data_IF_048027063940
#
_entry.id   IF_048027063940
#
_cell.length_a   1.000
_cell.length_b   1.000
_cell.length_c   1.000
_cell.angle_alpha   90.00
_cell.angle_beta   90.00
_cell.angle_gamma   90.00
#
_symmetry.space_group_name_H-M   'P 1'
#
loop_
_entity.id
_entity.type
_entity.pdbx_description
1 polymer ?
#
# COMPACT_ATOMS: atom_id res chain seq x y z
N UNK A 1 -39.99 -64.11 15.71
CA UNK A 1 -38.97 -63.89 16.77
C UNK A 1 -37.67 -63.17 15.96
N UNK A 2 -38.22 -62.52 14.84
CA UNK A 2 -37.01 -62.35 13.61
C UNK A 2 -37.50 -61.01 13.59
N UNK A 3 -37.82 -59.80 14.03
CA UNK A 3 -38.32 -58.84 14.17
C UNK A 3 -36.87 -57.61 14.88
N UNK A 4 -36.07 -57.89 15.62
CA UNK A 4 -35.07 -57.49 16.47
C UNK A 4 -33.96 -57.52 15.56
N UNK A 5 -33.53 -58.65 15.18
CA UNK A 5 -32.72 -58.34 14.33
C UNK A 5 -32.36 -57.51 13.42
N UNK A 6 -33.57 -57.22 12.65
CA UNK A 6 -33.33 -56.17 11.35
C UNK A 6 -33.78 -54.52 11.26
N UNK A 7 -34.01 -54.78 12.96
CA UNK A 7 -34.25 -53.12 13.20
C UNK A 7 -32.85 -52.78 14.16
N UNK A 8 -31.96 -53.70 14.15
CA UNK A 8 -30.80 -53.61 14.88
C UNK A 8 -29.74 -53.55 13.66
N UNK A 9 -29.99 -54.13 12.61
CA UNK A 9 -29.42 -53.95 11.15
C UNK A 9 -29.47 -52.69 10.67
N UNK A 10 -30.94 -52.33 10.37
CA UNK A 10 -30.92 -50.97 10.16
C UNK A 10 -30.91 -49.71 10.36
N UNK A 11 -30.65 -50.03 12.18
CA UNK A 11 -30.02 -49.01 13.07
C UNK A 11 -28.00 -48.72 12.92
N UNK A 12 -27.60 -49.64 12.98
CA UNK A 12 -25.93 -49.73 12.54
C UNK A 12 -25.92 -49.25 11.28
N UNK A 13 -26.65 -49.95 10.44
CA UNK A 13 -26.65 -48.82 8.67
C UNK A 13 -26.28 -47.54 8.73
N UNK A 14 -27.53 -47.20 9.68
CA UNK A 14 -28.08 -45.64 9.87
C UNK A 14 -26.85 -44.80 10.41
N UNK A 15 -26.38 -45.30 11.65
CA UNK A 15 -25.45 -44.76 12.84
C UNK A 15 -23.81 -44.61 11.87
N UNK A 16 -23.76 -45.59 10.91
CA UNK A 16 -23.01 -45.80 10.04
C UNK A 16 -22.79 -44.96 8.92
N UNK A 17 -24.02 -44.72 8.88
CA UNK A 17 -24.36 -43.47 7.71
C UNK A 17 -23.84 -41.60 7.99
N UNK A 18 -24.99 -41.74 9.34
CA UNK A 18 -24.64 -40.53 9.97
C UNK A 18 -23.46 -40.36 10.45
N UNK A 19 -23.19 -41.07 10.44
CA UNK A 19 -21.56 -40.73 11.40
C UNK A 19 -20.21 -40.31 9.62
N UNK A 20 -20.87 -40.78 8.85
CA UNK A 20 -19.83 -40.28 7.24
C UNK A 20 -20.35 -38.92 6.87
N UNK A 21 -21.59 -38.68 7.28
CA UNK A 21 -22.08 -37.22 6.77
C UNK A 21 -21.58 -36.52 8.05
N UNK A 22 -21.38 -36.47 9.01
CA UNK A 22 -21.16 -35.81 10.00
C UNK A 22 -18.87 -35.42 9.64
N UNK A 23 -18.93 -36.71 9.16
CA UNK A 23 -16.99 -36.08 8.95
C UNK A 23 -17.25 -35.40 7.34
N UNK A 24 -18.08 -35.55 6.56
CA UNK A 24 -18.24 -34.82 5.37
C UNK A 24 -18.84 -33.31 5.84
N UNK A 25 -19.39 -33.13 6.86
CA UNK A 25 -19.93 -31.47 7.34
C UNK A 25 -18.48 -30.98 7.73
N UNK A 26 -18.01 -31.93 8.95
CA UNK A 26 -16.64 -31.21 9.80
C UNK A 26 -15.41 -31.10 8.87
N UNK A 27 -15.57 -31.96 7.49
CA UNK A 27 -13.81 -31.14 6.44
C UNK A 27 -14.84 -30.32 5.88
N UNK A 28 -15.56 -30.13 5.47
CA UNK A 28 -16.18 -28.37 5.03
C UNK A 28 -15.84 -27.56 5.81
N UNK A 29 -16.24 -27.68 6.94
CA UNK A 29 -15.93 -26.50 8.22
C UNK A 29 -14.60 -26.38 8.45
N UNK A 30 -14.03 -28.03 8.42
CA UNK A 30 -12.48 -27.52 8.68
C UNK A 30 -11.54 -26.72 7.30
N UNK A 31 -11.88 -26.71 5.84
CA UNK A 31 -11.95 -26.60 4.33
C UNK A 31 -11.94 -24.80 4.88
N UNK A 32 -12.97 -24.62 5.06
CA UNK A 32 -13.73 -22.83 5.03
C UNK A 32 -13.19 -22.23 5.96
N UNK A 33 -12.87 -23.02 7.60
CA UNK A 33 -12.04 -22.26 8.53
C UNK A 33 -10.63 -22.17 8.05
N UNK A 34 -9.78 -22.76 7.33
CA UNK A 34 -8.53 -22.46 6.87
C UNK A 34 -8.34 -21.43 5.64
N UNK A 35 -9.66 -21.53 5.04
CA UNK A 35 -9.20 -20.64 3.88
C UNK A 35 -9.77 -19.55 4.49
N UNK A 36 -10.59 -19.17 5.58
CA UNK A 36 -10.60 -17.97 6.53
C UNK A 36 -9.40 -17.53 6.84
N UNK A 37 -8.64 -18.29 7.68
CA UNK A 37 -7.89 -17.88 8.44
C UNK A 37 -6.47 -17.89 7.76
N UNK A 38 -6.58 -18.43 6.36
CA UNK A 38 -5.76 -17.90 5.21
C UNK A 38 -5.56 -16.62 4.90
N UNK A 39 -7.19 -16.09 4.19
CA UNK A 39 -7.10 -14.71 4.17
C UNK A 39 -6.70 -13.40 5.34
N UNK A 40 -7.23 -14.13 6.84
CA UNK A 40 -7.25 -13.09 7.37
C UNK A 40 -5.45 -12.80 7.81
N UNK A 41 -4.58 -14.09 7.90
CA UNK A 41 -3.40 -14.03 7.93
C UNK A 41 -2.62 -13.18 6.93
N UNK A 42 -2.94 -13.75 6.30
CA UNK A 42 -2.85 -12.42 4.96
C UNK A 42 -2.32 -11.40 4.79
N UNK A 43 -3.66 -10.94 5.31
CA UNK A 43 -4.13 -9.41 5.15
C UNK A 43 -3.42 -8.91 6.86
N UNK A 44 -3.58 -9.63 7.75
CA UNK A 44 -2.89 -9.02 9.23
C UNK A 44 -1.04 -8.88 8.67
N UNK A 45 -0.60 -9.58 7.75
CA UNK A 45 1.17 -9.86 7.47
C UNK A 45 1.19 -8.48 6.81
N UNK A 46 0.69 -8.49 5.27
CA UNK A 46 0.38 -7.11 5.00
C UNK A 46 0.18 -5.70 5.39
N UNK A 47 -0.98 -5.70 6.02
CA UNK A 47 -1.77 -4.72 7.00
C UNK A 47 -0.17 -4.07 7.92
N UNK A 48 0.46 -5.31 8.70
CA UNK A 48 1.56 -5.10 9.56
C UNK A 48 2.82 -4.17 8.25
N UNK A 49 3.09 -4.74 7.29
CA UNK A 49 3.94 -4.79 6.55
C UNK A 49 4.23 -3.37 5.89
N UNK A 50 2.77 -3.03 5.58
CA UNK A 50 2.23 -1.42 5.20
C UNK A 50 2.70 -0.69 6.09
N UNK A 51 2.56 -1.12 7.82
CA UNK A 51 2.57 0.05 8.44
C UNK A 51 3.87 -0.12 9.02
N UNK A 52 4.79 -0.52 9.04
CA UNK A 52 6.28 -0.39 9.02
C UNK A 52 7.29 0.00 8.10
N UNK A 53 6.69 0.16 6.69
CA UNK A 53 7.30 0.56 5.34
C UNK A 53 6.87 2.49 5.81
N UNK A 54 5.30 2.49 6.14
CA UNK A 54 5.21 3.88 6.33
C UNK A 54 5.85 4.78 7.57
N UNK A 55 6.08 3.79 8.77
CA UNK A 55 7.06 4.19 10.17
C UNK A 55 8.43 4.77 8.95
N UNK A 56 9.14 3.69 8.35
CA UNK A 56 10.43 3.93 8.23
C UNK A 56 9.96 5.14 6.92
N UNK A 57 9.49 5.77 6.50
CA UNK A 57 9.47 6.58 5.10
C UNK A 57 9.21 7.82 6.79
N UNK A 58 8.36 8.06 7.45
CA UNK A 58 7.85 9.00 8.10
C UNK A 58 9.40 9.52 9.30
N UNK A 59 9.95 8.40 9.44
CA UNK A 59 11.20 8.42 10.33
C UNK A 59 12.37 9.06 9.43
N UNK A 60 12.81 8.58 8.20
CA UNK A 60 13.36 8.99 7.30
C UNK A 60 12.97 10.85 7.10
N UNK A 61 11.97 11.26 7.00
CA UNK A 61 10.96 12.53 6.81
C UNK A 61 11.35 13.31 8.23
N UNK A 62 11.08 12.74 9.32
CA UNK A 62 11.74 13.24 10.73
C UNK A 62 12.83 13.74 11.10
N UNK A 63 13.94 13.43 10.17
CA UNK A 63 15.76 13.98 10.87
C UNK A 63 15.64 15.62 10.25
N UNK A 64 15.94 16.22 11.42
CA UNK A 64 15.59 17.69 10.79
C UNK A 64 16.14 18.58 9.95
N UNK A 65 15.75 19.49 9.22
CA UNK A 65 16.69 20.28 7.52
C UNK A 65 17.67 20.48 7.72
N UNK A 66 18.01 20.47 8.81
CA UNK A 66 19.64 20.68 9.32
C UNK A 66 20.65 19.11 8.82
N UNK A 67 20.03 18.31 9.34
CA UNK A 67 20.50 16.88 8.35
C UNK A 67 20.22 16.32 7.34
N UNK A 68 19.35 16.85 6.59
CA UNK A 68 18.84 17.12 5.00
C UNK A 68 20.09 16.57 3.90
N UNK A 69 20.89 17.48 4.16
CA UNK A 69 22.28 17.41 3.48
C UNK A 69 23.25 16.56 3.36
N UNK A 70 22.73 15.23 4.23
CA UNK A 70 23.58 14.19 4.36
C UNK A 70 22.70 13.18 3.70
N UNK A 71 21.53 12.84 2.91
CA UNK A 71 20.88 12.43 2.91
C UNK A 71 21.47 11.56 1.24
N UNK A 72 21.93 10.48 1.13
CA UNK A 72 22.38 10.06 -0.06
C UNK A 72 21.23 9.90 -1.24
N UNK A 73 21.73 10.32 -2.88
CA UNK A 73 20.45 9.78 -3.57
C UNK A 73 19.94 8.48 -3.59
N UNK A 74 20.71 7.58 -3.08
CA UNK A 74 20.75 5.86 -3.07
C UNK A 74 19.07 5.60 -1.86
N UNK A 75 20.03 6.82 -0.59
CA UNK A 75 18.80 6.67 0.68
C UNK A 75 17.24 7.22 0.05
N UNK A 76 17.33 8.23 -0.59
CA UNK A 76 15.99 9.26 -1.53
C UNK A 76 15.67 8.10 -2.18
N UNK A 77 16.46 7.47 -3.36
CA UNK A 77 15.57 6.71 -4.47
C UNK A 77 15.19 5.49 -3.48
N UNK A 78 15.83 4.72 -2.58
CA UNK A 78 15.22 3.65 -1.82
C UNK A 78 13.83 4.11 -0.67
N UNK A 79 13.57 5.05 -0.25
CA UNK A 79 12.72 5.77 0.21
C UNK A 79 11.66 6.35 -1.04
N UNK A 80 11.73 6.55 -1.94
CA UNK A 80 10.64 7.09 -2.79
C UNK A 80 10.04 5.51 -3.40
N UNK A 81 10.87 4.68 -3.59
CA UNK A 81 10.54 3.35 -4.08
C UNK A 81 9.36 2.77 -3.43
N UNK A 82 10.02 2.92 -2.12
CA UNK A 82 8.77 2.24 -0.85
C UNK A 82 7.62 3.43 -0.68
N UNK A 83 7.71 4.58 -0.78
CA UNK A 83 6.49 5.35 -1.08
C UNK A 83 5.63 5.17 -1.93
N UNK A 84 5.87 5.12 -3.25
CA UNK A 84 5.28 5.03 -4.44
C UNK A 84 4.76 3.82 -4.78
N UNK A 85 5.16 2.64 -3.69
CA UNK A 85 4.98 1.08 -3.65
C UNK A 85 3.59 1.29 -3.00
N UNK A 86 3.57 1.74 -2.27
CA UNK A 86 2.14 2.03 -0.99
C UNK A 86 1.32 3.58 -1.52
N UNK A 87 2.04 4.33 -2.19
CA UNK A 87 1.56 5.75 -2.30
C UNK A 87 -0.74 5.66 -2.70
N UNK A 88 -0.92 6.32 -1.59
CA UNK A 88 -2.45 6.85 -2.00
C UNK A 88 -2.40 8.18 -1.92
N UNK A 89 -3.15 9.23 -3.02
CA UNK A 89 -3.37 10.05 -3.34
C UNK A 89 -3.93 11.05 -1.84
N UNK A 90 -4.93 9.89 -1.52
CA UNK A 90 -5.67 11.02 -0.51
C UNK A 90 -4.96 11.20 0.87
N UNK A 91 -4.19 10.37 1.70
CA UNK A 91 -3.68 10.04 2.55
C UNK A 91 -1.94 10.29 2.73
N UNK A 92 -1.31 10.22 1.44
CA UNK A 92 -0.08 10.62 0.97
C UNK A 92 0.74 11.96 0.49
N UNK A 93 -0.24 12.77 0.54
CA UNK A 93 0.60 14.07 -0.13
C UNK A 93 1.08 14.77 0.60
N UNK A 94 1.31 14.54 2.10
CA UNK A 94 2.18 15.91 2.97
C UNK A 94 3.61 14.49 2.84
N UNK A 95 3.41 13.47 2.42
CA UNK A 95 4.62 12.52 2.02
C UNK A 95 5.33 12.55 1.12
N UNK A 96 4.59 12.69 0.02
CA UNK A 96 4.76 13.04 -1.16
C UNK A 96 5.73 14.43 -1.71
N UNK A 97 5.07 15.48 -0.92
CA UNK A 97 5.93 16.72 -0.63
C UNK A 97 7.17 17.15 -0.38
N UNK A 98 7.36 15.98 1.04
CA UNK A 98 8.38 15.58 1.19
C UNK A 98 9.41 15.28 0.68
N UNK A 99 9.09 14.04 0.29
CA UNK A 99 9.63 13.42 -0.95
C UNK A 99 9.83 14.37 -2.00
N UNK A 100 9.43 15.44 -2.95
CA UNK A 100 9.68 16.25 -3.60
C UNK A 100 10.62 16.84 -3.21
N UNK A 101 10.79 17.76 -2.26
CA UNK A 101 11.66 18.63 -1.13
C UNK A 101 12.65 18.28 -1.25
N UNK A 102 12.81 17.29 -0.94
CA UNK A 102 13.97 16.17 -0.76
C UNK A 102 14.99 15.89 -1.95
N UNK A 103 14.13 15.67 -2.83
CA UNK A 103 14.72 15.09 -4.07
C UNK A 103 15.15 16.86 -4.70
N UNK A 104 14.37 17.96 -4.76
CA UNK A 104 14.87 18.91 -5.17
C UNK A 104 16.30 19.50 -4.56
N UNK A 105 15.70 19.65 -3.01
CA UNK A 105 16.98 19.95 -1.81
C UNK A 105 18.44 18.90 -2.12
N UNK A 106 18.45 17.91 -2.77
CA UNK A 106 19.34 17.27 -3.02
C UNK A 106 20.23 17.42 -4.18
N UNK A 107 19.93 18.62 -4.73
CA UNK A 107 20.47 19.44 -6.22
C UNK A 107 20.40 20.64 -5.79
N UNK A 108 20.18 21.08 -4.80
CA UNK A 108 20.32 22.29 -4.21
C UNK A 108 21.41 22.47 -3.63
N UNK A 109 22.17 21.49 -2.42
CA UNK A 109 23.38 21.17 -1.88
C UNK A 109 24.32 21.26 -3.05
N UNK A 110 26.01 22.39 -2.24
CA UNK A 110 26.80 22.71 -3.19
C UNK A 110 27.74 21.49 -2.69
N UNK A 111 27.39 20.01 -2.49
CA UNK A 111 27.80 18.79 -2.31
C UNK A 111 28.05 18.65 -3.90
N UNK A 112 29.32 17.60 -3.76
CA UNK A 112 29.66 17.06 -4.96
C UNK A 112 28.21 16.76 -6.12
N UNK A 113 28.38 16.84 -7.26
CA UNK A 113 27.26 16.88 -8.52
C UNK A 113 26.97 15.27 -8.90
N UNK A 114 27.70 14.21 -7.98
CA UNK A 114 28.15 13.43 -8.35
C UNK A 114 27.51 12.73 -7.42
N UNK A 115 26.88 13.06 -5.71
CA UNK A 115 25.96 12.43 -4.88
C UNK A 115 24.47 12.97 -4.87
N UNK A 116 24.22 13.57 -6.01
CA UNK A 116 22.58 13.95 -6.52
C UNK A 116 21.78 12.86 -6.80
N UNK A 117 20.54 13.14 -6.66
CA UNK A 117 19.51 12.52 -6.41
C UNK A 117 19.54 11.79 -8.14
N UNK A 118 19.83 12.97 -9.54
CA UNK A 118 20.00 12.99 -11.12
C UNK A 118 21.17 11.94 -11.42
N UNK A 119 22.33 11.60 -10.49
CA UNK A 119 23.50 10.84 -10.74
C UNK A 119 22.98 9.27 -10.79
N UNK A 120 21.92 8.91 -10.28
CA UNK A 120 21.40 7.55 -10.13
C UNK A 120 21.02 7.47 -12.07
N UNK A 121 20.75 8.09 -12.59
CA UNK A 121 20.46 8.43 -14.31
C UNK A 121 21.82 7.75 -14.70
N UNK A 122 22.83 7.83 -14.37
CA UNK A 122 23.95 7.56 -14.81
C UNK A 122 24.44 6.53 -14.43
N UNK A 123 23.81 5.65 -13.30
CA UNK A 123 24.28 4.42 -12.82
C UNK A 123 23.66 3.07 -14.00
N UNK A 124 24.28 2.32 -14.38
CA UNK A 124 24.08 1.26 -15.54
C UNK A 124 23.39 0.25 -14.52
N UNK A 125 23.20 0.26 -13.31
CA UNK A 125 22.15 -1.00 -12.57
C UNK A 125 20.86 0.13 -11.93
N UNK A 126 20.67 1.20 -11.94
CA UNK A 126 19.93 2.15 -11.42
C UNK A 126 18.66 2.87 -12.47
N UNK A 127 19.87 3.14 -13.93
CA UNK A 127 18.85 4.02 -15.05
C UNK A 127 17.26 3.58 -15.09
N UNK A 128 17.70 2.17 -15.32
CA UNK A 128 15.80 1.91 -15.57
C UNK A 128 14.89 2.04 -15.07
N UNK A 129 15.77 1.98 -13.04
CA UNK A 129 14.46 1.91 -11.96
C UNK A 129 14.27 3.39 -11.94
N UNK A 130 15.39 4.48 -12.28
CA UNK A 130 15.60 5.38 -11.53
C UNK A 130 14.40 6.78 -13.03
N UNK A 131 14.33 5.70 -14.25
CA UNK A 131 13.77 6.25 -15.18
C UNK A 131 12.14 6.10 -14.82
N UNK A 132 11.65 4.91 -14.38
CA UNK A 132 10.34 4.12 -13.91
C UNK A 132 10.05 5.23 -12.78
N UNK A 133 10.80 5.79 -11.88
CA UNK A 133 10.90 6.13 -10.31
C UNK A 133 10.18 7.57 -10.87
N UNK A 134 10.93 7.96 -11.57
CA UNK A 134 11.06 9.95 -12.01
C UNK A 134 9.41 9.80 -12.73
N UNK A 135 9.37 8.78 -13.76
CA UNK A 135 7.73 8.69 -14.08
C UNK A 135 6.40 8.54 -13.70
N UNK A 136 6.69 7.74 -12.44
CA UNK A 136 5.55 7.72 -11.72
C UNK A 136 5.77 9.29 -10.51
N UNK A 137 6.74 9.75 -10.20
CA UNK A 137 6.71 11.11 -9.72
C UNK A 137 5.84 11.93 -10.58
N UNK A 138 6.11 12.18 -11.43
CA UNK A 138 5.83 13.03 -12.43
C UNK A 138 4.34 12.99 -13.36
N UNK A 139 3.87 11.90 -12.87
CA UNK A 139 2.53 11.30 -12.98
C UNK A 139 1.85 11.35 -12.00
N UNK A 140 1.96 11.68 -10.69
CA UNK A 140 1.71 12.02 -9.30
C UNK A 140 1.61 13.58 -9.60
N UNK A 141 2.93 14.16 -9.89
CA UNK A 141 2.75 15.85 -10.25
C UNK A 141 1.31 16.02 -11.04
N UNK A 142 0.95 15.34 -11.99
CA UNK A 142 0.43 16.17 -12.87
C UNK A 142 -1.35 15.65 -12.07
N UNK A 143 -1.75 14.79 -11.57
CA UNK A 143 -2.51 14.25 -10.47
C UNK A 143 -3.46 15.31 -9.74
N UNK A 144 -2.28 16.05 -8.56
CA UNK A 144 -1.94 16.56 -7.80
C UNK A 144 -2.84 18.14 -8.58
N UNK A 145 -1.85 18.89 -9.41
CA UNK A 145 -2.62 19.68 -10.42
C UNK A 145 -3.43 19.74 -10.86
N UNK A 146 -3.69 18.36 -11.68
CA UNK A 146 -5.57 18.50 -11.77
C UNK A 146 -6.58 18.73 -10.43
N UNK A 147 -6.01 18.02 -9.60
CA UNK A 147 -7.19 18.21 -8.45
C UNK A 147 -6.95 19.89 -8.09
N UNK A 148 -6.11 20.33 -8.01
CA UNK A 148 -5.66 21.97 -7.58
C UNK A 148 -6.46 22.92 -8.69
N UNK A 149 -6.60 22.60 -10.39
CA UNK A 149 -7.68 23.15 -11.13
C UNK A 149 -8.79 22.85 -10.70
N UNK A 150 -9.43 21.70 -10.71
CA UNK A 150 -10.64 21.55 -10.17
C UNK A 150 -11.43 22.43 -8.90
N UNK A 151 -10.57 22.34 -8.02
CA UNK A 151 -10.21 23.03 -6.62
C UNK A 151 -11.01 24.65 -6.52
N UNK A 152 -9.82 25.09 -7.79
CA UNK A 152 -10.39 26.76 -7.93
C UNK A 152 -11.17 26.73 -8.61
N UNK A 153 -12.06 26.01 -10.13
CA UNK A 153 -13.05 26.03 -10.68
C UNK A 153 -14.37 26.09 -9.56
N UNK A 154 -14.23 24.88 -8.57
CA UNK A 154 -15.16 25.06 -7.61
C UNK A 154 -15.26 26.49 -6.55
N UNK A 155 -13.93 26.51 -6.24
CA UNK A 155 -13.98 27.35 -5.41
C UNK A 155 -14.58 29.18 -6.28
N UNK A 156 -14.07 29.27 -7.21
CA UNK A 156 -14.76 30.46 -8.32
C UNK A 156 -16.60 30.08 -8.62
N UNK A 157 -16.64 28.94 -8.73
CA UNK A 157 -18.45 28.48 -8.67
C UNK A 157 -18.92 29.11 -6.92
N UNK A 158 -18.20 28.75 -5.97
CA UNK A 158 -19.06 29.25 -4.98
C UNK A 158 -19.35 30.62 -4.44
N UNK A 159 -18.11 31.07 -4.85
CA UNK A 159 -17.83 32.57 -4.88
C UNK A 159 -19.05 33.39 -5.86
N UNK A 160 -18.92 33.26 -7.12
CA UNK A 160 -20.25 34.04 -7.99
C UNK A 160 -21.36 33.11 -7.48
N UNK A 161 -22.02 32.02 -6.58
CA UNK A 161 -23.00 31.84 -6.34
C UNK A 161 -23.35 32.17 -5.13
N UNK A 162 -22.17 32.79 -3.82
CA UNK A 162 -22.24 33.84 -3.24
C UNK A 162 -22.62 35.16 -3.35
N UNK A 163 -21.80 35.66 -4.22
CA UNK A 163 -22.35 37.07 -4.90
C UNK A 163 -23.25 36.77 -5.15
N UNK A 164 -23.76 35.84 -6.07
CA UNK A 164 -24.88 36.32 -7.18
C UNK A 164 -26.82 35.97 -6.58
N UNK A 165 -26.71 35.79 -5.08
CA UNK A 165 -27.37 36.26 -4.22
C UNK A 165 -27.67 37.16 -3.14
N UNK A 166 -26.92 37.99 -3.83
CA UNK A 166 -27.67 39.56 -3.03
C UNK A 166 -28.16 40.20 -4.29
#
# INVERSE_FOLDING_TARGET
MFTVSQTSRAWFIDRARQAREERLVQKERERAAVEIQAHVRSFLCRSRLQREIRREIDEFFKVDDAESSKRSALCIFKIARKLLFLFRIKEDNERFEKLCRCILSSMDAENEPKVWYVSLALSKDLTLLWIKQIKHILWYCCEFLEQLKVKTKQDTCKYILLIGGL
#
